data_IF_701775879669
#
_entry.id   IF_701775879669
#
_cell.length_a   1.000
_cell.length_b   1.000
_cell.length_c   1.000
_cell.angle_alpha   90.00
_cell.angle_beta   90.00
_cell.angle_gamma   90.00
#
_symmetry.space_group_name_H-M   'P 1'
#
loop_
_entity.id
_entity.type
_entity.pdbx_description
1 polymer ?
#
# COMPACT_ATOMS: atom_id res chain seq x y z
N UNK A 1 -10.58 -2.23 22.01
CA UNK A 1 -8.59 -1.95 22.66
C UNK A 1 -8.67 -0.94 21.22
N UNK A 2 -7.95 0.22 21.22
CA UNK A 2 -7.24 0.41 20.34
C UNK A 2 -5.70 0.18 19.93
N UNK A 3 -6.31 -0.33 18.44
CA UNK A 3 -4.93 -0.52 17.53
C UNK A 3 -3.44 0.44 17.86
N UNK A 4 -2.31 -0.98 18.22
CA UNK A 4 -0.74 0.26 19.09
C UNK A 4 -0.60 1.20 17.44
N UNK A 5 -0.19 2.36 17.98
CA UNK A 5 -0.01 3.32 16.77
C UNK A 5 1.35 2.73 15.53
N UNK A 6 2.43 2.12 16.13
CA UNK A 6 3.46 1.32 14.86
C UNK A 6 2.36 0.48 14.09
N UNK A 7 1.15 0.05 14.34
CA UNK A 7 0.59 -0.52 13.88
C UNK A 7 -0.42 0.12 12.82
N UNK A 8 -0.70 1.36 13.11
CA UNK A 8 -1.57 2.14 12.22
C UNK A 8 -0.42 2.41 11.30
N UNK A 9 0.88 2.82 11.89
CA UNK A 9 1.69 3.66 10.81
C UNK A 9 2.35 2.95 9.64
N UNK A 10 2.40 1.25 10.38
CA UNK A 10 2.74 0.27 8.97
C UNK A 10 1.40 0.33 8.07
N UNK A 11 0.23 -0.39 8.79
CA UNK A 11 -0.87 -0.11 7.24
C UNK A 11 -1.12 0.98 6.13
N UNK A 12 -0.92 2.20 7.12
CA UNK A 12 -0.97 3.58 6.39
C UNK A 12 0.33 3.13 5.53
N UNK A 13 1.36 2.94 5.55
CA UNK A 13 2.60 2.90 5.01
C UNK A 13 2.34 2.03 3.71
N UNK A 14 1.86 0.65 4.07
CA UNK A 14 1.68 -0.40 3.14
C UNK A 14 0.40 0.36 2.11
N UNK A 15 -0.59 0.58 2.50
CA UNK A 15 -1.39 1.56 1.91
C UNK A 15 -1.21 2.62 0.66
N UNK A 16 -0.13 3.02 1.07
CA UNK A 16 0.47 4.10 0.26
C UNK A 16 1.39 3.57 -0.84
N UNK A 17 2.15 2.96 -0.40
CA UNK A 17 2.91 1.86 -1.13
C UNK A 17 2.35 1.02 -2.33
N UNK A 18 1.42 0.40 -1.81
CA UNK A 18 0.55 -0.69 -2.52
C UNK A 18 -0.44 0.48 -3.60
N UNK A 19 -1.22 1.30 -3.18
CA UNK A 19 -1.83 2.18 -3.75
C UNK A 19 -1.30 3.08 -5.29
N UNK A 20 -0.32 3.22 -4.68
CA UNK A 20 0.97 4.06 -5.80
C UNK A 20 1.67 3.05 -6.54
N UNK A 21 2.06 1.99 -6.25
CA UNK A 21 2.21 0.87 -7.24
C UNK A 21 1.25 0.15 -8.25
N UNK A 22 -0.05 0.46 -7.37
CA UNK A 22 -1.50 0.16 -8.01
C UNK A 22 -1.42 0.73 -9.48
N UNK A 23 -1.79 2.17 -9.48
CA UNK A 23 -1.65 3.30 -10.28
C UNK A 23 -0.67 3.24 -11.37
N UNK A 24 0.33 3.00 -11.08
CA UNK A 24 1.45 3.18 -12.36
C UNK A 24 1.46 1.60 -13.01
N UNK A 25 1.12 0.47 -11.92
CA UNK A 25 1.38 -0.90 -12.82
C UNK A 25 0.75 -1.17 -14.61
N UNK A 26 1.35 -1.80 -15.42
CA UNK A 26 2.67 -2.70 -15.23
C UNK A 26 3.82 -2.11 -15.15
N UNK A 27 3.93 -0.31 -14.56
CA UNK A 27 5.28 0.20 -14.37
C UNK A 27 5.89 0.47 -13.69
N UNK A 28 7.26 -0.14 -13.20
CA UNK A 28 8.40 0.15 -12.09
C UNK A 28 8.47 1.30 -11.67
N UNK A 29 8.57 1.47 -10.53
CA UNK A 29 8.61 2.89 -9.79
C UNK A 29 9.77 2.78 -8.99
N UNK A 30 10.39 3.92 -9.52
CA UNK A 30 12.16 4.08 -8.31
C UNK A 30 11.51 4.49 -7.13
N UNK A 31 12.47 3.12 -6.23
CA UNK A 31 12.40 3.33 -4.61
C UNK A 31 12.62 4.61 -4.13
N UNK A 32 12.07 5.49 -4.46
CA UNK A 32 12.51 6.93 -3.89
C UNK A 32 10.85 7.48 -2.75
N UNK A 33 11.21 7.77 -1.62
CA UNK A 33 9.90 8.25 -1.22
C UNK A 33 9.42 9.33 -2.07
N UNK A 34 10.18 10.42 -2.05
CA UNK A 34 9.79 11.32 -2.80
C UNK A 34 8.16 11.06 -4.11
N UNK A 35 8.73 9.77 -4.73
CA UNK A 35 7.57 9.13 -5.81
C UNK A 35 6.27 8.70 -4.90
N UNK A 36 6.44 8.18 -4.08
CA UNK A 36 5.16 7.76 -3.18
C UNK A 36 4.68 9.15 -2.14
N UNK A 37 5.24 10.04 -1.89
CA UNK A 37 4.54 10.92 -0.91
C UNK A 37 5.09 12.31 -1.54
N UNK A 38 5.21 12.60 -3.23
CA UNK A 38 4.68 13.96 -3.32
C UNK A 38 5.75 14.74 -3.39
N UNK A 39 6.85 14.24 -3.09
CA UNK A 39 7.70 14.86 -2.70
C UNK A 39 8.23 15.76 -1.32
N UNK A 40 7.08 15.06 -0.13
CA UNK A 40 7.65 14.95 1.26
C UNK A 40 8.73 14.40 1.52
N UNK A 41 9.41 15.23 2.57
CA UNK A 41 10.77 15.05 3.12
C UNK A 41 10.39 14.29 4.04
N UNK A 42 10.34 12.82 4.19
CA UNK A 42 10.05 11.83 5.31
C UNK A 42 11.52 12.12 6.56
N UNK A 43 10.71 12.10 7.61
CA UNK A 43 12.04 12.25 8.97
C UNK A 43 12.12 10.68 8.86
N UNK A 44 13.84 10.67 9.63
CA UNK A 44 14.77 9.54 10.07
C UNK A 44 13.39 7.54 9.93
N UNK A 45 12.67 8.36 11.20
CA UNK A 45 11.62 7.52 11.70
C UNK A 45 10.83 6.72 10.39
N UNK A 46 10.06 7.83 9.47
CA UNK A 46 9.43 7.81 8.17
C UNK A 46 9.90 6.65 7.12
N UNK A 47 11.66 7.32 7.41
CA UNK A 47 12.26 6.66 6.29
C UNK A 47 12.42 5.30 6.77
N UNK A 48 12.74 4.99 7.75
CA UNK A 48 13.21 3.79 8.49
C UNK A 48 11.66 2.58 8.60
N UNK A 49 10.67 3.82 8.27
CA UNK A 49 9.38 2.61 8.11
C UNK A 49 9.09 2.58 6.75
N UNK A 50 9.58 3.44 6.05
CA UNK A 50 8.94 3.26 4.55
C UNK A 50 10.13 2.08 4.25
N UNK A 51 11.42 1.56 4.30
CA UNK A 51 12.29 0.66 3.97
C UNK A 51 11.99 -0.37 4.48
N UNK A 52 11.84 -0.56 5.99
CA UNK A 52 11.19 -1.72 6.41
C UNK A 52 9.93 -2.56 6.07
N UNK A 53 8.91 -1.70 5.63
CA UNK A 53 7.75 -1.66 4.72
C UNK A 53 8.39 -2.48 3.18
N UNK A 54 8.65 -1.86 2.63
CA UNK A 54 9.26 -2.24 1.37
C UNK A 54 9.76 -3.31 1.49
N UNK A 55 10.88 -3.82 2.42
CA UNK A 55 11.54 -5.18 2.74
C UNK A 55 10.45 -6.39 3.15
N UNK A 56 9.13 -5.85 3.72
CA UNK A 56 8.65 -7.22 4.41
C UNK A 56 7.10 -6.98 2.98
N UNK A 57 6.77 -5.86 2.05
CA UNK A 57 5.87 -6.39 1.30
C UNK A 57 7.38 -7.55 0.08
N UNK A 58 8.14 -7.09 -0.38
CA UNK A 58 9.39 -7.83 -1.15
C UNK A 58 9.49 -9.67 -0.69
N UNK A 59 9.71 -9.27 0.79
CA UNK A 59 9.85 -11.10 1.52
C UNK A 59 8.12 -11.98 1.12
N UNK A 60 7.16 -10.83 1.57
CA UNK A 60 5.59 -11.54 1.26
C UNK A 60 5.55 -12.09 0.07
N UNK A 61 6.11 -11.35 -1.05
CA UNK A 61 5.75 -11.71 -2.60
C UNK A 61 4.36 -10.12 -3.36
N UNK A 62 4.26 -9.60 -2.75
CA UNK A 62 3.42 -8.58 -2.87
C UNK A 62 4.22 -7.56 -3.98
N UNK A 63 5.58 -7.24 -3.98
CA UNK A 63 5.95 -6.83 -4.81
C UNK A 63 7.49 -7.11 -5.19
N UNK A 64 7.79 -7.23 -6.49
CA UNK A 64 9.14 -6.90 -7.09
C UNK A 64 10.29 -5.96 -6.48
N UNK A 65 11.09 -6.08 -6.20
CA UNK A 65 12.57 -5.21 -6.77
C UNK A 65 13.08 -5.49 -7.60
N UNK A 66 13.55 -4.95 -8.18
CA UNK A 66 14.48 -5.20 -9.67
C UNK A 66 16.23 -4.59 -8.84
N UNK A 67 17.25 -5.08 -9.67
CA UNK A 67 18.70 -4.57 -9.25
C UNK A 67 19.12 -3.24 -9.21
N UNK A 68 18.31 -2.30 -9.83
CA UNK A 68 18.00 -0.81 -9.85
C UNK A 68 16.91 -0.40 -8.84
N UNK A 69 16.82 -1.16 -7.61
CA UNK A 69 15.85 -0.52 -6.60
C UNK A 69 14.61 -0.17 -7.03
N UNK A 70 13.86 -0.48 -8.67
CA UNK A 70 12.91 -0.16 -8.84
C UNK A 70 12.04 -1.29 -8.35
N UNK A 71 10.41 -0.95 -8.01
CA UNK A 71 9.44 -1.82 -7.36
C UNK A 71 7.90 -1.79 -8.77
N UNK A 72 7.47 -2.94 -7.88
CA UNK A 72 6.64 -3.30 -8.99
C UNK A 72 5.57 -4.14 -8.46
N UNK A 73 4.42 -3.89 -8.37
CA UNK A 73 2.86 -5.41 -8.12
C UNK A 73 3.81 -6.67 -9.16
N UNK A 74 3.70 -7.81 -7.92
CA UNK A 74 3.79 -9.00 -8.95
C UNK A 74 2.23 -9.37 -9.26
N UNK A 75 2.30 -9.91 -10.17
CA UNK A 75 1.42 -10.95 -10.61
C UNK A 75 0.04 -10.92 -9.80
N UNK A 76 0.48 -12.12 -8.46
CA UNK A 76 -0.51 -12.35 -7.96
C UNK A 76 -1.00 -11.00 -6.97
N UNK A 77 -0.02 -10.04 -6.47
CA UNK A 77 -0.46 -8.90 -6.11
C UNK A 77 -1.22 -8.00 -6.86
N UNK A 78 -1.38 -7.68 -7.57
CA UNK A 78 -2.33 -6.98 -9.00
C UNK A 78 -3.65 -8.19 -9.03
N UNK A 79 -3.78 -9.48 -8.95
CA UNK A 79 -5.04 -10.18 -9.23
C UNK A 79 -5.67 -10.08 -7.82
N UNK A 80 -5.15 -9.71 -6.75
CA UNK A 80 -5.70 -9.70 -5.16
C UNK A 80 -6.20 -8.38 -5.34
N UNK A 81 -5.45 -6.94 -5.82
CA UNK A 81 -5.77 -5.89 -5.51
C UNK A 81 -7.07 -5.77 -6.63
N UNK A 82 -6.89 -6.43 -7.33
CA UNK A 82 -8.14 -6.08 -8.63
C UNK A 82 -9.29 -6.95 -8.24
N UNK A 83 -9.20 -7.33 -6.55
CA UNK A 83 -10.82 -8.22 -6.43
C UNK A 83 -11.67 -6.73 -5.75
N UNK A 84 -13.02 -6.85 -5.67
CA UNK A 84 -13.94 -6.04 -5.38
C UNK A 84 -13.31 -5.85 -3.36
N UNK A 85 -13.51 -4.46 -3.04
CA UNK A 85 -13.36 -4.18 -1.55
C UNK A 85 -14.49 -4.93 -0.73
N UNK A 86 -14.61 -5.96 0.39
CA UNK A 86 -15.59 -6.18 0.77
C UNK A 86 -16.48 -4.82 1.48
N UNK A 87 -15.90 -4.03 1.64
CA UNK A 87 -17.08 -2.72 2.12
C UNK A 87 -17.48 -2.59 0.91
N UNK A 88 -16.58 -1.82 0.04
CA UNK A 88 -17.20 -0.92 -1.83
C UNK A 88 -17.45 -1.87 -2.67
N UNK A 89 -18.11 -3.08 -2.67
CA UNK A 89 -18.25 -3.34 -4.06
C UNK A 89 -18.18 -2.92 -5.43
N UNK A 90 -18.23 -1.64 -5.35
CA UNK A 90 -18.17 -1.32 -6.81
C UNK A 90 -16.50 -0.67 -6.97
N UNK A 91 -15.88 -1.03 -6.00
CA UNK A 91 -14.42 -0.49 -6.20
C UNK A 91 -13.38 -1.66 -6.02
N UNK A 92 -12.61 -1.73 -6.43
CA UNK A 92 -11.24 -2.65 -6.54
C UNK A 92 -10.84 -2.32 -5.15
N UNK A 93 -10.00 -3.59 -4.57
CA UNK A 93 -9.01 -3.16 -3.12
C UNK A 93 -7.82 -2.13 -3.41
N UNK A 94 -7.30 -1.83 -4.70
CA UNK A 94 -6.10 -1.41 -5.31
C UNK A 94 -7.04 0.11 -5.96
N UNK A 95 -7.80 -0.12 -6.13
CA UNK A 95 -8.31 1.32 -6.58
C UNK A 95 -9.27 2.22 -4.92
N UNK A 96 -9.61 1.65 -3.89
CA UNK A 96 -9.58 2.19 -2.52
C UNK A 96 -8.25 2.56 -2.27
N UNK A 97 -7.41 1.40 -2.29
CA UNK A 97 -5.91 2.24 -1.44
C UNK A 97 -5.26 3.18 -2.30
N UNK A 98 -5.41 3.42 -3.86
CA UNK A 98 -4.97 4.78 -4.63
C UNK A 98 -5.74 5.69 -4.13
N UNK A 99 -7.00 5.95 -4.14
CA UNK A 99 -8.19 7.13 -3.62
C UNK A 99 -7.58 7.49 -2.42
N UNK A 100 -7.42 6.38 -1.70
CA UNK A 100 -6.94 6.66 -0.02
C UNK A 100 -6.10 7.51 0.23
N UNK A 101 -4.42 7.19 -0.83
CA UNK A 101 -3.30 7.46 -0.77
C UNK A 101 -3.21 9.03 -1.55
N UNK A 102 -4.14 8.84 -2.34
CA UNK A 102 -4.41 10.89 -2.74
C UNK A 102 -4.94 11.53 -2.06
N UNK A 103 -5.60 10.89 -1.04
CA UNK A 103 -6.65 11.77 0.13
C UNK A 103 -5.38 12.15 1.24
N UNK A 104 -4.52 11.01 1.67
CA UNK A 104 -3.93 11.37 2.59
C UNK A 104 -2.29 11.88 2.32
N UNK A 105 -2.22 12.26 1.18
CA UNK A 105 -1.77 13.50 1.11
C UNK A 105 -2.00 15.20 0.75
N UNK A 106 -3.07 14.79 1.39
CA UNK A 106 -4.13 16.21 1.78
C UNK A 106 -4.48 16.51 2.87
N UNK A 107 -4.43 17.00 3.60
CA UNK A 107 -4.75 16.82 5.29
C UNK A 107 -6.40 16.49 5.45
N UNK A 108 -7.34 16.21 4.33
CA UNK A 108 -8.72 15.59 4.67
C UNK A 108 -9.08 14.08 4.51
N UNK A 109 -8.43 13.80 4.41
CA UNK A 109 -8.77 11.68 4.81
C UNK A 109 -9.48 11.64 4.81
N UNK A 110 -10.73 11.61 4.85
CA UNK A 110 -11.88 11.94 5.51
C UNK A 110 -12.30 10.45 6.74
N UNK A 111 -12.64 10.81 7.67
CA UNK A 111 -12.43 9.11 8.39
C UNK A 111 -13.14 7.55 7.61
N UNK A 112 -13.92 7.80 6.94
CA UNK A 112 -14.43 6.96 6.01
C UNK A 112 -13.19 6.27 5.14
N UNK A 113 -12.42 6.69 4.66
CA UNK A 113 -11.36 5.79 3.81
C UNK A 113 -10.57 5.16 4.60
N UNK A 114 -10.09 6.11 6.18
CA UNK A 114 -9.69 5.29 6.92
C UNK A 114 -9.53 4.23 7.86
N UNK A 115 -10.96 3.92 8.00
CA UNK A 115 -11.24 2.77 8.20
C UNK A 115 -11.79 1.57 7.18
N UNK A 116 -11.30 1.84 5.68
CA UNK A 116 -11.14 0.83 4.89
C UNK A 116 -10.09 0.45 4.52
N UNK A 117 -8.78 1.27 4.74
CA UNK A 117 -7.43 0.48 4.67
C UNK A 117 -7.12 -0.81 5.42
N UNK A 118 -7.47 -0.84 6.79
CA UNK A 118 -7.24 -2.06 7.57
C UNK A 118 -7.82 -2.77 7.02
N UNK A 119 -8.91 -3.05 6.07
CA UNK A 119 -9.66 -4.00 5.61
C UNK A 119 -9.61 -5.04 4.34
N UNK A 120 -8.86 -3.51 3.42
CA UNK A 120 -8.05 -3.94 2.62
C UNK A 120 -6.47 -4.33 2.37
N UNK A 121 -6.47 -4.01 3.38
CA UNK A 121 -5.13 -4.76 4.03
C UNK A 121 -5.49 -6.32 4.13
N UNK A 122 -6.23 -6.39 5.47
CA UNK A 122 -6.29 -7.91 5.62
C UNK A 122 -6.96 -8.87 4.71
N UNK A 123 -8.34 -8.04 3.95
CA UNK A 123 -8.00 -9.01 2.54
C UNK A 123 -6.98 -9.67 1.78
N UNK A 124 -6.41 -8.23 1.23
CA UNK A 124 -5.27 -8.79 0.80
C UNK A 124 -4.14 -9.61 1.35
N UNK A 125 -3.86 -9.65 2.85
CA UNK A 125 -3.06 -10.76 3.39
C UNK A 125 -4.18 -11.81 3.27
N UNK A 126 -4.99 -12.48 3.40
CA UNK A 126 -6.25 -13.85 3.67
C UNK A 126 -6.02 -13.66 2.28
N UNK A 127 -6.32 -13.13 0.58
CA UNK A 127 -6.26 -13.73 -0.29
C UNK A 127 -5.34 -14.40 -1.38
N UNK A 128 -3.28 -13.90 -0.21
CA UNK A 128 -2.67 -14.42 -0.61
C UNK A 128 -2.17 -15.02 0.42
N UNK A 129 -2.37 -15.79 1.37
CA UNK A 129 -1.89 -16.75 2.47
C UNK A 129 -3.01 -17.67 2.10
N UNK A 130 -4.20 -17.88 1.22
CA UNK A 130 -5.13 -18.80 0.35
C UNK A 130 -5.00 -18.98 -0.73
N UNK A 131 -3.57 -18.49 -1.57
CA UNK A 131 -3.18 -19.01 -2.33
C UNK A 131 -1.74 -19.39 -2.63
N UNK A 132 -1.21 -19.61 -1.73
CA UNK A 132 0.33 -20.33 -1.26
C UNK A 132 0.23 -21.51 -0.60
#
# INVERSE_FOLDING_TARGET
MKEPQNIVEFKTMVGRILGQLYSEHPIEIDRDAGTFFGNEVLDDQESDLFDSTVSYLVRSGYIHQDKQFYLQLTDTAWEVLQKPNPLQDTKSIGETLYEWMKETGQDTAKDGIKSLVPVALTALYKAITAAG
#
